data_IF_227133705086
#
_entry.id   IF_227133705086
#
_cell.length_a   1.000
_cell.length_b   1.000
_cell.length_c   1.000
_cell.angle_alpha   90.00
_cell.angle_beta   90.00
_cell.angle_gamma   90.00
#
_symmetry.space_group_name_H-M   'P 1'
#
loop_
_entity.id
_entity.type
_entity.pdbx_description
1 polymer ?
#
# COMPACT_ATOMS: atom_id res chain seq x y z
N UNK A 1 4.75 -8.87 9.92
CA UNK A 1 4.26 -8.79 8.74
C UNK A 1 2.50 -8.35 8.43
N UNK A 2 2.11 -9.21 8.91
CA UNK A 2 0.34 -9.25 8.76
C UNK A 2 -0.06 -7.82 9.32
N UNK A 3 0.29 -7.06 10.55
CA UNK A 3 -0.47 -5.93 10.67
C UNK A 3 0.71 -4.64 9.74
N UNK A 4 1.89 -5.42 9.60
CA UNK A 4 2.67 -4.31 8.65
C UNK A 4 2.40 -4.14 7.21
N UNK A 5 1.61 -5.00 6.81
CA UNK A 5 0.40 -5.14 5.25
C UNK A 5 -0.71 -3.66 5.34
N UNK A 6 -1.17 -4.88 6.65
CA UNK A 6 -2.24 -3.36 7.17
C UNK A 6 -2.27 -2.80 6.93
N UNK A 7 -1.48 -1.87 7.63
CA UNK A 7 -1.18 -0.27 8.28
C UNK A 7 -0.21 0.19 6.56
N UNK A 8 0.19 -0.42 5.45
CA UNK A 8 0.67 -0.14 4.71
C UNK A 8 -0.94 0.13 3.50
N UNK A 9 -1.48 -0.88 3.89
CA UNK A 9 -2.58 -0.66 2.28
C UNK A 9 -3.80 0.39 3.13
N UNK A 10 -3.98 0.59 4.65
CA UNK A 10 -4.78 1.39 5.57
C UNK A 10 -4.39 3.02 4.90
N UNK A 11 -2.74 3.30 4.81
CA UNK A 11 -1.86 4.58 4.65
C UNK A 11 -2.16 4.63 2.73
N UNK A 12 -2.05 3.82 1.80
CA UNK A 12 -2.46 4.03 0.63
C UNK A 12 -4.15 4.31 0.17
N UNK A 13 -5.09 3.67 1.39
CA UNK A 13 -6.35 4.14 0.89
C UNK A 13 -6.26 5.31 1.06
N UNK A 14 -5.95 6.00 2.63
CA UNK A 14 -6.17 7.16 2.89
C UNK A 14 -5.23 8.36 2.18
N UNK A 15 -4.36 7.72 1.13
CA UNK A 15 -3.46 8.73 0.23
C UNK A 15 -4.76 9.30 -0.68
N UNK A 16 -5.57 7.99 -1.17
CA UNK A 16 -6.11 7.84 -2.49
C UNK A 16 -7.80 8.87 -2.25
N UNK A 17 -8.02 8.85 -1.34
CA UNK A 17 -8.90 9.68 -0.33
C UNK A 17 -8.89 10.78 -0.05
N UNK A 18 -7.79 11.32 0.31
CA UNK A 18 -6.91 12.81 0.40
C UNK A 18 -7.36 13.45 -0.81
N UNK A 19 -6.52 12.31 -1.83
CA UNK A 19 -6.81 12.63 -3.22
C UNK A 19 -7.84 13.16 -3.96
N UNK A 20 -9.08 12.94 -2.96
CA UNK A 20 -10.56 12.64 -3.50
C UNK A 20 -10.70 11.29 -4.55
N UNK A 21 -9.99 10.25 -4.71
CA UNK A 21 -10.14 9.34 -5.65
C UNK A 21 -11.08 8.65 -5.21
N UNK A 22 -12.23 7.86 -5.59
CA UNK A 22 -13.01 6.55 -5.17
C UNK A 22 -12.67 5.01 -5.31
N UNK A 23 -11.41 5.21 -6.09
CA UNK A 23 -10.82 3.93 -6.10
C UNK A 23 -9.30 3.32 -6.34
N UNK A 24 -8.97 2.77 -6.08
CA UNK A 24 -7.27 2.14 -6.41
C UNK A 24 -7.02 1.26 -6.92
N UNK A 25 -6.60 1.21 -8.41
CA UNK A 25 -6.11 0.34 -9.28
C UNK A 25 -4.90 0.39 -9.64
N UNK A 26 -4.57 -1.15 -9.97
CA UNK A 26 -3.78 -1.50 -10.00
C UNK A 26 -2.67 -2.02 -8.79
N UNK A 27 -3.69 -2.25 -8.25
CA UNK A 27 -2.79 -1.96 -6.61
C UNK A 27 -1.69 -3.29 -6.52
N UNK A 28 0.14 -3.25 -6.28
CA UNK A 28 0.66 -4.32 -6.43
C UNK A 28 1.51 -3.97 -4.55
N UNK A 29 1.96 -5.38 -4.02
CA UNK A 29 2.63 -5.32 -3.25
C UNK A 29 4.03 -6.24 -3.33
N UNK A 30 5.05 -5.22 -2.55
CA UNK A 30 6.36 -5.79 -2.78
C UNK A 30 6.86 -6.11 -1.35
N UNK A 31 7.44 -6.68 -1.40
CA UNK A 31 8.69 -7.68 -0.63
C UNK A 31 10.24 -7.38 -0.69
N UNK A 32 10.64 -6.57 -0.12
CA UNK A 32 12.16 -6.99 0.19
C UNK A 32 12.93 -7.22 1.70
N UNK A 33 13.64 -8.47 1.65
CA UNK A 33 14.42 -8.22 2.98
C UNK A 33 15.81 -7.67 3.00
N UNK A 34 15.48 -7.30 3.84
CA UNK A 34 16.72 -6.15 4.20
C UNK A 34 17.61 -6.39 5.19
N UNK A 35 17.49 -7.15 5.97
CA UNK A 35 18.47 -8.09 6.83
C UNK A 35 17.95 -9.38 7.12
N UNK A 36 18.62 -10.23 8.04
CA UNK A 36 17.91 -11.10 8.64
C UNK A 36 16.96 -11.22 10.06
N UNK A 37 15.68 -11.43 9.30
CA UNK A 37 14.93 -11.35 9.90
C UNK A 37 14.13 -10.23 10.00
N UNK A 38 14.51 -9.44 8.95
CA UNK A 38 13.47 -8.05 8.82
C UNK A 38 13.75 -8.22 7.11
N UNK A 39 12.39 -7.70 6.96
CA UNK A 39 11.42 -7.34 5.43
C UNK A 39 10.96 -6.40 5.39
N UNK A 40 11.02 -5.21 4.33
CA UNK A 40 9.95 -4.16 3.82
C UNK A 40 8.97 -5.21 3.26
N UNK A 41 7.86 -3.82 3.63
CA UNK A 41 6.66 -4.12 2.41
C UNK A 41 5.78 -3.29 1.78
N UNK A 42 5.70 -2.69 0.55
CA UNK A 42 5.82 -1.80 -0.29
C UNK A 42 4.49 -1.99 -1.10
N UNK A 43 3.13 -1.39 -1.16
CA UNK A 43 2.04 -1.40 -1.68
C UNK A 43 2.26 -0.25 -2.48
N UNK A 44 1.39 -0.03 -3.55
CA UNK A 44 1.05 0.74 -4.10
C UNK A 44 0.33 1.01 -5.09
N UNK A 45 -0.47 1.90 -5.91
CA UNK A 45 -1.56 1.70 -6.72
C UNK A 45 -1.96 3.21 -7.17
N UNK A 46 -2.73 2.71 -8.56
CA UNK A 46 -2.50 3.97 -9.10
C UNK A 46 -4.87 4.60 -8.58
N UNK A 47 -4.38 5.87 -8.10
CA UNK A 47 -5.97 6.45 -7.34
C UNK A 47 -6.73 6.92 -8.59
N UNK A 48 -7.88 6.56 -8.82
CA UNK A 48 -8.47 7.21 -9.98
C UNK A 48 -10.13 7.55 -9.18
N UNK A 49 -10.67 8.57 -9.83
CA UNK A 49 -12.30 8.50 -9.91
C UNK A 49 -12.89 8.69 -11.40
N UNK A 50 -14.53 7.35 -10.44
CA UNK A 50 -15.34 7.71 -12.10
C UNK A 50 -16.29 8.48 -11.78
#
# INVERSE_FOLDING_TARGET
MAESREQAMDRMVKNAEEAGADAVVCVRFTTSMLQQGASEIFIYGTAVKL
#
